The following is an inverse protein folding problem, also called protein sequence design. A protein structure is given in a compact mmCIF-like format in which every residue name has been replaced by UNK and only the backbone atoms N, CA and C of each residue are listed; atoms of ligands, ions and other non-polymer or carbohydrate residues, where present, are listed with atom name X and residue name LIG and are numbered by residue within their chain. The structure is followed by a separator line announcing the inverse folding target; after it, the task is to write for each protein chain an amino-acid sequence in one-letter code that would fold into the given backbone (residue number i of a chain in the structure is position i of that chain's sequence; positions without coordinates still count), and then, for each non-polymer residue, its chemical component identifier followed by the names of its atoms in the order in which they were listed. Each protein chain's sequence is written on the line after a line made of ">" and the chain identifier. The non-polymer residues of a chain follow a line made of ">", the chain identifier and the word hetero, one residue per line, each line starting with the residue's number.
data_IF_735275353576
#
_entry.id   IF_735275353576
#
_cell.length_a   1.000
_cell.length_b   1.000
_cell.length_c   1.000
_cell.angle_alpha   90.00
_cell.angle_beta   90.00
_cell.angle_gamma   90.00
#
_symmetry.space_group_name_H-M   'P 1'
#
loop_
_entity.id
_entity.type
_entity.pdbx_description
1 polymer ?
#
# COMPACT_ATOMS: atom_id res chain seq x y z
N UNK A 1 -2.46 -48.48 25.32
CA UNK A 1 -0.51 -48.01 25.29
C UNK A 1 -0.22 -47.71 23.96
N UNK A 2 -0.54 -48.72 22.71
CA UNK A 2 0.10 -48.39 21.84
C UNK A 2 -0.37 -47.06 20.68
N UNK A 3 -1.73 -46.77 21.06
CA UNK A 3 -2.07 -45.69 20.45
C UNK A 3 -2.06 -43.86 21.27
N UNK A 4 -1.67 -44.02 22.37
CA UNK A 4 -1.11 -42.84 23.07
C UNK A 4 0.09 -42.78 22.13
N UNK A 5 1.08 -43.92 22.01
CA UNK A 5 2.31 -43.76 21.78
C UNK A 5 2.30 -42.88 20.58
N UNK A 6 1.23 -43.78 20.03
CA UNK A 6 1.49 -43.49 17.93
C UNK A 6 0.61 -41.71 18.04
N UNK A 7 -0.35 -41.25 18.77
CA UNK A 7 -0.80 -39.79 18.99
C UNK A 7 0.40 -38.99 19.69
N UNK A 8 1.33 -39.34 20.68
CA UNK A 8 2.31 -38.52 20.92
C UNK A 8 3.50 -38.34 19.81
N UNK A 9 3.71 -39.70 19.23
CA UNK A 9 4.51 -39.52 17.56
C UNK A 9 4.23 -38.87 17.27
N UNK A 10 2.48 -38.61 16.60
CA UNK A 10 1.85 -37.29 15.57
C UNK A 10 2.11 -36.01 15.87
N UNK A 11 1.74 -35.97 17.20
CA UNK A 11 2.30 -34.34 17.75
C UNK A 11 3.63 -33.98 17.82
N UNK A 12 4.79 -34.93 18.19
CA UNK A 12 6.29 -34.72 18.06
C UNK A 12 6.67 -34.30 16.37
N UNK A 13 5.97 -34.78 15.50
CA UNK A 13 6.14 -34.92 14.02
C UNK A 13 5.64 -33.36 13.77
N UNK A 14 4.36 -32.78 14.02
CA UNK A 14 3.83 -31.64 14.08
C UNK A 14 4.66 -30.43 14.21
N UNK A 15 5.04 -30.36 15.46
CA UNK A 15 5.79 -29.75 16.48
C UNK A 15 7.19 -29.53 15.23
N UNK A 16 7.79 -30.20 14.65
CA UNK A 16 8.78 -30.14 13.60
C UNK A 16 8.07 -29.68 12.00
N UNK A 17 6.65 -29.62 11.80
CA UNK A 17 6.72 -28.76 10.77
C UNK A 17 6.50 -27.19 11.42
N UNK A 18 7.46 -26.64 11.54
CA UNK A 18 7.15 -24.91 11.49
C UNK A 18 7.02 -24.97 9.70
N UNK A 19 5.75 -24.52 10.10
CA UNK A 19 4.84 -24.39 9.13
C UNK A 19 5.17 -22.59 8.58
N UNK A 20 6.48 -22.35 7.81
CA UNK A 20 6.99 -21.14 8.12
C UNK A 20 6.89 -20.60 6.35
N UNK A 21 5.63 -20.09 6.34
CA UNK A 21 5.21 -19.67 5.48
C UNK A 21 5.41 -17.87 5.57
N UNK A 22 6.92 -17.43 5.62
CA UNK A 22 7.60 -16.53 5.52
C UNK A 22 7.40 -15.34 4.35
N UNK A 23 5.91 -15.43 3.78
CA UNK A 23 5.80 -14.81 2.91
C UNK A 23 5.88 -13.45 3.54
N UNK A 24 6.35 -12.88 4.57
CA UNK A 24 6.43 -11.47 4.88
C UNK A 24 7.72 -10.96 5.24
N UNK A 25 7.71 -9.76 4.94
CA UNK A 25 9.00 -8.90 5.03
C UNK A 25 8.67 -7.58 5.95
N UNK A 26 8.39 -7.97 7.47
CA UNK A 26 7.94 -7.23 8.85
C UNK A 26 9.72 -6.08 8.94
N UNK A 27 8.31 -4.67 8.53
CA UNK A 27 9.12 -3.44 8.86
C UNK A 27 8.11 -2.17 9.86
N UNK A 28 8.98 -2.30 10.84
CA UNK A 28 8.28 -1.14 11.72
C UNK A 28 8.11 -0.25 11.26
N UNK A 29 9.04 0.18 10.67
CA UNK A 29 9.28 1.61 10.35
C UNK A 29 8.29 1.70 9.14
N UNK A 30 7.90 1.10 8.75
CA UNK A 30 6.45 1.19 7.61
C UNK A 30 5.31 1.83 7.90
N UNK A 31 4.90 1.16 9.37
CA UNK A 31 3.96 1.42 9.76
C UNK A 31 3.88 3.21 10.12
N UNK A 32 4.76 4.02 10.53
CA UNK A 32 4.88 5.54 10.16
C UNK A 32 4.71 6.12 9.18
N UNK A 33 4.64 5.29 7.60
CA UNK A 33 4.44 5.68 6.54
C UNK A 33 3.27 5.62 6.37
N UNK A 34 2.24 4.82 6.49
CA UNK A 34 0.72 4.69 6.28
C UNK A 34 -0.03 5.75 5.78
N UNK A 35 -0.62 5.91 4.67
CA UNK A 35 -1.46 6.93 4.43
C UNK A 35 -2.54 6.60 3.75
N UNK A 36 -3.61 7.03 4.24
CA UNK A 36 -5.10 6.88 3.36
C UNK A 36 -4.97 7.32 2.11
N UNK A 37 -5.73 6.69 0.76
CA UNK A 37 -5.35 7.45 -0.10
C UNK A 37 -6.81 7.14 -0.71
N UNK A 38 -7.53 7.91 -1.68
CA UNK A 38 -8.52 7.47 -2.38
C UNK A 38 -8.64 7.20 -4.14
N UNK A 39 -7.27 7.12 -3.85
CA UNK A 39 -6.43 6.54 -5.51
C UNK A 39 -5.37 6.06 -5.65
N UNK A 40 -5.20 5.22 -6.11
CA UNK A 40 -3.72 4.62 -6.29
C UNK A 40 -3.55 5.21 -7.69
N UNK A 41 -1.95 5.44 -7.80
CA UNK A 41 -1.55 5.75 -9.21
C UNK A 41 -2.13 4.84 -10.42
N UNK A 42 -2.39 5.15 -11.65
CA UNK A 42 -2.84 4.24 -12.74
C UNK A 42 -2.28 4.11 -13.56
N UNK A 43 -0.67 5.08 -13.79
CA UNK A 43 0.15 4.51 -14.60
C UNK A 43 1.39 4.75 -14.28
N UNK A 44 2.81 5.30 -14.81
CA UNK A 44 3.89 4.89 -14.56
C UNK A 44 4.32 6.47 -14.04
N UNK A 45 4.01 7.50 -14.89
CA UNK A 45 4.36 9.15 -14.28
C UNK A 45 3.36 9.23 -13.22
N UNK A 46 2.19 9.19 -13.25
CA UNK A 46 1.44 9.06 -11.69
C UNK A 46 1.95 8.57 -10.43
N UNK A 47 2.58 7.48 -10.52
CA UNK A 47 3.29 6.51 -9.71
C UNK A 47 4.96 7.21 -9.21
N UNK A 48 5.62 7.62 -10.28
CA UNK A 48 6.92 8.05 -10.19
C UNK A 48 6.63 9.30 -9.19
N UNK A 49 5.86 10.81 -9.85
CA UNK A 49 5.39 11.73 -9.12
C UNK A 49 5.51 11.12 -7.79
N UNK A 50 3.96 10.08 -7.34
CA UNK A 50 3.65 10.00 -5.72
C UNK A 50 4.77 9.01 -4.96
N UNK A 51 5.91 8.23 -5.54
CA UNK A 51 7.08 7.67 -5.16
C UNK A 51 7.88 8.93 -4.67
N UNK A 52 7.83 9.55 -5.61
CA UNK A 52 8.75 11.13 -5.21
C UNK A 52 8.17 12.22 -4.59
N UNK A 53 7.04 11.79 -4.27
CA UNK A 53 6.34 13.11 -3.05
C UNK A 53 6.47 12.26 -1.91
N UNK A 54 5.85 10.79 -1.90
CA UNK A 54 6.59 10.52 -0.81
C UNK A 54 7.59 10.04 -0.15
N UNK A 55 8.73 9.98 -1.05
CA UNK A 55 9.87 10.08 -0.67
C UNK A 55 10.71 8.94 0.17
N UNK A 56 10.62 7.58 -0.04
CA UNK A 56 10.81 6.87 1.01
C UNK A 56 12.40 6.50 1.63
N UNK A 57 13.00 7.32 0.63
CA UNK A 57 14.71 7.04 0.87
C UNK A 57 14.73 8.56 2.08
N UNK A 58 13.84 9.21 2.36
CA UNK A 58 14.19 10.02 3.78
C UNK A 58 13.86 9.61 5.05
N UNK A 59 12.99 8.65 4.80
CA UNK A 59 12.73 7.54 6.23
C UNK A 59 13.96 6.58 6.57
N UNK A 60 14.63 6.95 7.96
CA UNK A 60 15.14 5.80 8.22
C UNK A 60 14.99 4.57 8.19
N UNK A 61 15.00 3.51 7.81
CA UNK A 61 14.52 2.53 7.41
C UNK A 61 15.62 0.98 7.14
N UNK A 62 17.12 1.57 8.04
CA UNK A 62 18.27 0.47 7.76
C UNK A 62 18.15 -0.76 8.17
N UNK A 63 17.00 -1.29 8.70
CA UNK A 63 16.70 -2.23 9.79
C UNK A 63 15.82 -3.07 8.21
N UNK A 64 15.17 -2.38 7.72
CA UNK A 64 14.76 -2.74 6.52
C UNK A 64 15.02 -3.10 4.96
N UNK A 65 15.77 -4.51 4.91
CA UNK A 65 16.27 -4.56 3.50
C UNK A 65 16.40 -3.61 2.13
N UNK A 66 14.56 -2.88 2.15
CA UNK A 66 14.37 -2.41 1.43
C UNK A 66 12.97 -1.42 1.71
N UNK A 67 13.32 -0.16 1.27
CA UNK A 67 12.47 0.90 1.72
C UNK A 67 11.42 1.31 0.58
N UNK A 68 10.60 0.55 -0.13
CA UNK A 68 10.06 1.19 -1.67
C UNK A 68 8.82 1.90 -1.33
N UNK A 69 8.22 2.98 -2.27
CA UNK A 69 7.11 3.36 -2.79
C UNK A 69 5.94 1.72 -2.83
N UNK A 70 5.00 2.37 -2.13
CA UNK A 70 3.73 1.18 -3.00
C UNK A 70 2.74 2.00 -2.27
N UNK A 71 1.72 1.48 -3.94
CA UNK A 71 0.21 1.96 -3.20
C UNK A 71 -0.94 0.86 -3.22
N UNK A 72 -1.52 0.29 -2.21
CA UNK A 72 -2.31 -1.34 -2.25
C UNK A 72 -3.51 -0.89 -1.34
N UNK A 73 -4.06 -1.97 -1.39
CA UNK A 73 -5.32 -2.24 -0.21
C UNK A 73 -5.00 -2.00 1.07
N UNK A 74 -5.96 -1.61 1.80
CA UNK A 74 -5.93 -1.31 3.39
C UNK A 74 -5.85 -2.87 3.76
N UNK A 75 -5.70 -3.28 5.18
CA UNK A 75 -5.97 -4.32 5.30
C UNK A 75 -7.32 -4.65 5.85
N UNK A 76 -7.87 -3.88 5.84
CA UNK A 76 -9.31 -3.80 6.04
C UNK A 76 -10.38 -3.77 4.31
N UNK A 77 -9.60 -3.74 3.53
CA UNK A 77 -10.19 -3.48 2.19
C UNK A 77 -11.23 -2.35 2.14
N UNK A 78 -11.49 -1.37 3.05
CA UNK A 78 -12.39 -0.06 2.62
C UNK A 78 -11.77 1.43 2.79
N UNK A 79 -10.11 0.81 2.40
CA UNK A 79 -9.15 2.09 1.46
C UNK A 79 -8.22 1.62 0.79
N UNK A 80 -7.65 2.49 0.17
CA UNK A 80 -6.36 2.44 -0.36
C UNK A 80 -5.20 3.22 0.58
N UNK A 81 -4.04 2.39 0.50
CA UNK A 81 -3.06 3.22 1.56
C UNK A 81 -1.78 2.99 0.48
N UNK A 82 -0.93 4.09 0.67
CA UNK A 82 0.10 4.79 0.28
C UNK A 82 1.15 4.29 1.41
N UNK A 83 2.13 3.18 0.98
CA UNK A 83 2.98 2.94 2.40
C UNK A 83 4.83 2.85 2.15
N UNK A 84 5.63 3.04 2.57
CA UNK A 84 7.21 2.61 1.99
C UNK A 84 7.35 1.57 2.98
N UNK A 85 7.67 0.09 2.63
CA UNK A 85 7.70 -1.27 2.62
C UNK A 85 8.83 -1.99 2.35
N UNK A 86 9.25 -2.87 2.62
CA UNK A 86 9.40 -3.74 2.16
C UNK A 86 9.48 -4.68 0.81
N UNK A 87 9.81 -4.21 -0.50
CA UNK A 87 9.28 -4.96 -1.29
C UNK A 87 8.88 -6.75 -1.30
N UNK A 88 7.86 -7.47 -1.98
CA UNK A 88 7.87 -8.40 -2.17
C UNK A 88 7.32 -9.33 -3.49
N UNK A 89 7.76 -10.53 -3.81
CA UNK A 89 7.05 -10.69 -5.59
C UNK A 89 5.41 -11.51 -4.70
N UNK A 90 4.44 -11.00 -5.29
CA UNK A 90 3.04 -11.30 -5.20
C UNK A 90 3.02 -12.43 -6.14
N UNK A 91 2.44 -13.63 -4.96
CA UNK A 91 2.12 -14.79 -6.17
C UNK A 91 0.85 -15.37 -6.64
N UNK A 92 0.37 -16.22 -7.70
CA UNK A 92 -0.61 -16.66 -7.77
C UNK A 92 -2.24 -15.92 -8.40
N UNK A 93 -1.34 -14.70 -9.68
CA UNK A 93 -2.44 -13.91 -9.76
C UNK A 93 -3.65 -12.85 -8.82
N UNK A 94 -3.14 -12.80 -8.33
CA UNK A 94 -4.03 -11.90 -6.64
C UNK A 94 -3.25 -10.54 -6.74
N UNK A 95 -3.99 -10.10 -5.67
CA UNK A 95 -4.23 -8.46 -5.71
C UNK A 95 -3.07 -8.41 -4.24
N UNK A 96 -2.40 -7.17 -4.07
CA UNK A 96 -1.55 -7.23 -3.10
C UNK A 96 -2.64 -6.45 -2.34
N UNK A 97 -1.97 -6.22 -0.56
CA UNK A 97 -2.89 -5.24 0.51
C UNK A 97 -1.62 -5.29 1.23
N UNK A 98 -1.65 -3.86 1.91
CA UNK A 98 -0.54 -3.72 3.35
C UNK A 98 -1.28 -4.42 4.37
N UNK A 99 -0.50 -5.16 5.38
CA UNK A 99 -0.97 -5.77 6.38
C UNK A 99 -0.30 -5.20 7.53
N UNK A 100 -1.02 -4.05 8.48
CA UNK A 100 -0.38 -3.35 9.62
C UNK A 100 0.16 -4.34 10.62
N UNK A 101 -0.84 -5.57 10.76
CA UNK A 101 -0.45 -5.85 12.06
C UNK A 101 1.05 -7.35 11.87
N UNK A 102 1.13 -7.31 10.54
CA UNK A 102 2.45 -8.37 10.39
C UNK A 102 3.38 -7.13 9.22
N UNK A 103 2.98 -5.94 9.27
CA UNK A 103 3.94 -4.91 8.90
C UNK A 103 4.48 -4.93 7.72
N UNK A 104 3.69 -5.21 6.91
CA UNK A 104 3.95 -5.88 5.61
C UNK A 104 3.12 -5.81 4.30
N UNK A 105 3.66 -5.95 3.17
CA UNK A 105 3.02 -6.11 1.69
C UNK A 105 2.34 -7.77 1.83
N UNK A 106 1.32 -8.09 1.35
CA UNK A 106 0.86 -9.27 1.23
C UNK A 106 -0.14 -9.65 0.41
N UNK A 107 0.11 -11.15 -0.31
CA UNK A 107 -1.18 -11.44 -1.40
C UNK A 107 -2.34 -11.46 -0.86
N UNK A 108 -3.38 -10.98 -1.16
CA UNK A 108 -4.48 -11.49 -0.93
C UNK A 108 -5.42 -12.52 -1.53
N UNK A 109 -5.62 -13.68 -0.81
CA UNK A 109 -5.96 -15.02 -1.69
C UNK A 109 -7.39 -14.48 -1.58
N UNK A 110 -7.57 -15.68 -2.90
CA UNK A 110 -9.20 -15.43 -3.48
C UNK A 110 -9.31 -14.11 -4.43
N UNK A 111 -8.45 -13.00 -4.05
CA UNK A 111 -8.70 -11.23 -4.65
C UNK A 111 -7.82 -11.74 -6.32
N UNK A 112 -8.13 -12.15 -7.09
CA UNK A 112 -7.89 -12.96 -8.67
C UNK A 112 -7.16 -11.32 -9.14
N UNK A 113 -6.23 -10.97 -9.95
CA UNK A 113 -6.29 -9.70 -10.75
C UNK A 113 -6.42 -10.41 -12.23
N UNK A 114 -7.04 -11.05 -12.57
CA UNK A 114 -7.26 -11.94 -13.77
C UNK A 114 -8.59 -11.51 -14.41
N UNK A 115 -9.29 -10.58 -13.56
CA UNK A 115 -10.32 -10.32 -14.49
C UNK A 115 -10.71 -8.86 -14.66
N UNK A 116 -9.44 -8.08 -15.39
CA UNK A 116 -9.17 -6.64 -15.59
C UNK A 116 -8.65 -6.61 -17.38
N UNK A 117 -8.43 -5.18 -17.47
CA UNK A 117 -7.87 -5.38 -19.18
C UNK A 117 -6.28 -5.61 -19.49
N UNK A 118 -6.05 -5.46 -18.24
CA UNK A 118 -4.44 -6.22 -18.31
C UNK A 118 -4.38 -7.06 -17.00
N UNK A 119 -4.34 -8.69 -17.57
CA UNK A 119 -3.98 -9.66 -16.49
C UNK A 119 -2.45 -9.32 -15.77
N UNK A 120 -2.57 -9.51 -14.34
CA UNK A 120 -1.40 -9.16 -13.70
C UNK A 120 -0.68 -11.03 -13.90
N UNK A 121 0.72 -10.92 -14.01
CA UNK A 121 1.12 -12.22 -14.07
C UNK A 121 1.06 -13.17 -12.90
N UNK A 122 1.69 -14.26 -13.02
CA UNK A 122 1.56 -15.44 -11.57
C UNK A 122 2.60 -15.00 -10.79
N UNK A 123 3.99 -14.15 -11.04
CA UNK A 123 4.59 -13.57 -10.32
C UNK A 123 4.76 -12.48 -10.72
N UNK A 124 4.43 -10.84 -9.65
CA UNK A 124 5.08 -9.41 -9.96
C UNK A 124 5.56 -8.99 -8.57
N UNK A 125 6.40 -8.33 -9.11
CA UNK A 125 6.98 -7.47 -7.79
C UNK A 125 5.67 -6.14 -7.11
N UNK A 126 5.55 -6.56 -6.01
CA UNK A 126 4.65 -5.35 -5.11
C UNK A 126 4.87 -3.83 -5.78
N UNK A 127 5.87 -3.77 -6.06
CA UNK A 127 6.17 -2.27 -6.21
C UNK A 127 4.91 -1.89 -7.29
N UNK A 128 5.08 -2.79 -8.17
CA UNK A 128 3.83 -2.95 -9.51
C UNK A 128 2.51 -3.12 -9.39
N UNK A 129 2.17 -3.10 -8.01
CA UNK A 129 0.58 -3.74 -7.59
C UNK A 129 -0.10 -2.48 -8.56
N UNK A 130 0.51 -1.24 -8.48
CA UNK A 130 -0.26 -0.06 -8.74
C UNK A 130 -1.13 -0.39 -10.37
N UNK A 131 -0.27 -0.99 -10.99
CA UNK A 131 -1.06 -1.11 -12.35
C UNK A 131 -2.45 -2.47 -12.73
N UNK A 132 -2.11 -2.88 -11.53
CA UNK A 132 -3.55 -3.90 -11.02
C UNK A 132 -4.94 -3.38 -10.59
N UNK A 133 -5.40 -2.31 -11.70
CA UNK A 133 -6.27 -1.27 -11.41
C UNK A 133 -8.02 -1.94 -10.72
N UNK A 134 -7.97 -2.78 -11.52
CA UNK A 134 -8.75 -4.00 -11.05
C UNK A 134 -9.37 -4.46 -9.30
N UNK A 135 -8.41 -4.23 -8.99
CA UNK A 135 -7.74 -4.32 -7.60
C UNK A 135 -8.53 -4.04 -6.69
N UNK A 136 -8.75 -2.96 -7.00
CA UNK A 136 -9.03 -1.19 -6.49
C UNK A 136 -10.73 -0.86 -6.46
N UNK A 137 -11.71 -1.22 -7.65
CA UNK A 137 -12.68 -1.25 -7.90
C UNK A 137 -13.79 -1.58 -7.23
N UNK A 138 -13.19 -2.49 -6.21
CA UNK A 138 -14.19 -3.28 -4.91
C UNK A 138 -13.79 -2.59 -3.91
N UNK A 139 -13.12 -1.38 -3.54
CA UNK A 139 -12.71 -0.77 -2.19
C UNK A 139 -14.08 -0.80 -1.77
N UNK A 140 -14.92 -1.83 -0.37
CA UNK A 140 -15.63 -1.43 0.05
C UNK A 140 -15.77 0.37 0.67
N UNK A 141 -16.35 1.23 -0.03
CA UNK A 141 -16.32 2.55 0.46
C UNK A 141 -17.16 2.57 1.31
N UNK A 142 -17.07 2.43 2.24
CA UNK A 142 -17.86 3.07 3.57
C UNK A 142 -18.16 4.17 3.88
N UNK A 143 -18.57 5.06 2.52
CA UNK A 143 -19.34 6.90 2.34
C UNK A 143 -20.49 6.77 3.15
N UNK A 144 -19.68 7.31 4.69
CA UNK A 144 -20.33 8.08 5.16
C UNK A 144 -20.07 9.71 4.39
N UNK A 145 -21.07 10.48 3.81
CA UNK A 145 -20.96 11.61 3.31
C UNK A 145 -20.49 12.68 3.99
N UNK A 146 -19.40 12.58 4.25
CA UNK A 146 -19.27 14.54 4.90
C UNK A 146 -18.70 15.11 3.78
N UNK A 147 -19.73 15.93 3.83
CA UNK A 147 -19.58 17.64 2.48
C UNK A 147 -18.42 18.02 2.81
N UNK A 148 -17.35 17.63 1.90
CA UNK A 148 -16.11 18.84 2.01
C UNK A 148 -16.79 19.65 1.03
N UNK A 149 -17.49 20.73 1.81
CA UNK A 149 -17.62 22.32 1.01
C UNK A 149 -16.11 22.84 0.32
N UNK A 150 -16.37 22.73 -0.95
CA UNK A 150 -15.09 23.30 -1.70
C UNK A 150 -15.03 25.22 -1.65
N UNK A 151 -14.22 25.16 -0.54
CA UNK A 151 -13.71 27.00 -0.67
C UNK A 151 -12.78 26.68 -2.15
N UNK A 152 -13.24 27.35 -3.21
CA UNK A 152 -12.77 27.77 -4.32
C UNK A 152 -11.56 29.48 -4.24
N UNK A 153 -10.13 28.98 -4.29
CA UNK A 153 -9.48 30.27 -4.30
C UNK A 153 -9.42 30.65 -5.14
N UNK A 154 -9.68 32.12 -5.20
CA UNK A 154 -8.38 32.55 -6.66
C UNK A 154 -7.42 33.69 -5.69
N UNK A 155 -6.85 33.55 -5.37
CA UNK A 155 -5.42 34.43 -5.66
C UNK A 155 -5.73 34.96 -7.19
N UNK A 156 -5.97 36.17 -7.57
CA UNK A 156 -4.90 37.26 -7.74
C UNK A 156 -5.54 38.36 -8.52
N UNK A 157 -5.10 39.40 -7.46
CA UNK A 157 -5.25 40.54 -7.69
C UNK A 157 -4.60 41.57 -7.07
N UNK A 158 -3.47 42.19 -8.53
CA UNK A 158 -2.70 43.46 -7.68
C UNK A 158 -2.79 44.62 -6.77
N UNK A 159 -2.28 45.07 -6.27
CA UNK A 159 -2.23 46.04 -5.66
C UNK A 159 -1.03 46.44 -4.89
N UNK A 160 -0.34 47.69 -5.26
CA UNK A 160 0.21 48.95 -4.33
C UNK A 160 0.30 50.14 -5.19
N UNK A 161 -0.55 50.52 -4.36
CA UNK A 161 -0.23 52.42 -4.96
C UNK A 161 0.34 53.03 -3.68
N UNK A 162 1.60 53.96 -4.01
CA UNK A 162 2.27 54.88 -3.55
C UNK A 162 1.53 55.72 -4.22
N UNK A 163 1.38 56.96 -3.19
CA UNK A 163 1.23 58.37 -3.79
C UNK A 163 2.40 59.02 -3.24
N UNK A 164 3.26 60.03 -4.19
CA UNK A 164 3.56 61.25 -3.65
C UNK A 164 3.44 61.61 -4.75
N UNK A 165 2.98 63.42 -4.88
CA UNK A 165 2.91 63.98 -5.60
C UNK A 165 4.16 64.64 -5.01
N UNK A 166 5.18 65.75 -5.86
CA UNK A 166 5.68 66.89 -6.04
C UNK A 166 6.26 67.38 -7.36
N UNK A 167 5.36 69.03 -7.16
CA UNK A 167 5.47 69.72 -8.09
C UNK A 167 6.95 70.10 -8.09
N UNK A 168 7.84 70.17 -9.73
CA UNK A 168 7.90 72.20 -9.97
C UNK A 168 9.07 71.92 -11.41
#
# INVERSE_FOLDING_TARGET
>A
MTDYIYTILLIQLCNQIRFVVSFTRRCNESLQTVQKVSLCPTNLSAYEAAAKQKNCSSFNADSCHSFQYHCVLSEDFHSLVEVCAPSLNIIGHVCAKFMSTLKSILRVEGMNCTEGPEECPYSYNSTHAYKYQQCYSNVLFSTSPTTVLYQSSPRTATGEQNTTDNKQ
#
